data_IF_811949544885
#
_entry.id   IF_811949544885
#
_cell.length_a   1.000
_cell.length_b   1.000
_cell.length_c   1.000
_cell.angle_alpha   90.00
_cell.angle_beta   90.00
_cell.angle_gamma   90.00
#
_symmetry.space_group_name_H-M   'P 1'
#
loop_
_entity.id
_entity.type
_entity.pdbx_description
1 polymer ?
#
# COMPACT_ATOMS: atom_id res chain seq x y z
N UNK A 1 0.73 15.66 31.47
CA UNK A 1 -0.21 13.90 30.80
C UNK A 1 -0.98 14.67 30.03
N UNK A 2 -0.93 13.77 28.18
CA UNK A 2 -1.88 14.07 27.46
C UNK A 2 -3.37 13.54 27.75
N UNK A 3 -4.31 14.55 27.43
CA UNK A 3 -6.08 13.86 27.79
C UNK A 3 -6.59 12.83 26.96
N UNK A 4 -7.58 12.17 26.99
CA UNK A 4 -7.92 11.11 26.13
C UNK A 4 -8.05 12.16 24.51
N UNK A 5 -8.92 13.94 24.87
CA UNK A 5 -9.06 14.95 23.54
C UNK A 5 -7.77 15.04 22.68
N UNK A 6 -6.32 15.50 23.59
CA UNK A 6 -5.19 15.19 22.67
C UNK A 6 -5.02 14.54 21.95
N UNK A 7 -5.01 13.30 22.71
CA UNK A 7 -4.72 12.04 22.27
C UNK A 7 -5.52 11.77 20.79
N UNK A 8 -6.79 11.91 20.83
CA UNK A 8 -7.44 11.64 19.47
C UNK A 8 -7.71 12.97 18.66
N UNK A 9 -6.92 14.28 18.74
CA UNK A 9 -6.74 15.27 18.00
C UNK A 9 -5.51 15.02 17.52
N UNK A 10 -4.27 14.16 17.96
CA UNK A 10 -3.53 13.58 17.30
C UNK A 10 -3.50 12.81 16.62
N UNK A 11 -4.66 11.44 16.58
CA UNK A 11 -4.35 10.62 15.47
C UNK A 11 -5.47 11.21 14.51
N UNK A 12 -6.42 12.14 14.38
CA UNK A 12 -7.33 13.03 13.36
C UNK A 12 -6.23 13.40 12.67
N UNK A 13 -5.06 14.27 13.03
CA UNK A 13 -4.21 15.10 12.09
C UNK A 13 -3.23 14.50 11.53
N UNK A 14 -3.00 13.63 12.11
CA UNK A 14 -1.88 11.90 11.55
C UNK A 14 -2.59 11.60 10.00
N UNK A 15 -4.04 11.20 10.68
CA UNK A 15 -5.07 10.60 9.38
C UNK A 15 -5.21 11.55 8.16
N UNK A 16 -5.25 12.72 8.87
CA UNK A 16 -5.32 14.01 7.58
C UNK A 16 -3.73 13.97 6.77
N UNK A 17 -2.78 14.40 7.57
CA UNK A 17 -1.48 14.62 6.73
C UNK A 17 -1.71 12.79 5.58
N UNK A 18 -1.68 11.78 6.44
CA UNK A 18 -1.58 10.18 5.86
C UNK A 18 -2.68 10.34 4.64
N UNK A 19 -3.81 10.85 4.74
CA UNK A 19 -4.34 10.89 3.58
C UNK A 19 -3.99 12.08 2.19
N UNK A 20 -3.50 13.16 2.39
CA UNK A 20 -3.01 13.68 1.52
C UNK A 20 -1.27 13.32 1.40
N UNK A 21 -0.64 12.56 1.99
CA UNK A 21 0.11 11.72 1.39
C UNK A 21 0.10 10.69 0.28
N UNK A 22 -1.17 10.04 0.62
CA UNK A 22 -1.81 9.02 -0.40
C UNK A 22 -2.33 9.46 -1.13
N UNK A 23 -2.95 10.61 -1.23
CA UNK A 23 -3.40 11.30 -2.46
C UNK A 23 -2.14 12.16 -3.42
N UNK A 24 -1.17 12.07 -3.20
CA UNK A 24 -0.54 12.64 -4.32
C UNK A 24 0.76 11.31 -4.69
N UNK A 25 0.98 10.55 -3.86
CA UNK A 25 2.21 9.50 -4.70
C UNK A 25 1.45 8.22 -4.58
N UNK A 26 0.13 7.53 -4.25
CA UNK A 26 -0.31 6.19 -4.29
C UNK A 26 -1.96 6.77 -5.15
N UNK A 27 -2.29 7.52 -4.42
CA UNK A 27 -4.14 7.21 -5.38
C UNK A 27 -4.14 7.60 -6.60
N UNK A 28 -4.41 6.80 -7.68
CA UNK A 28 -5.25 7.07 -8.88
C UNK A 28 -3.86 6.52 -9.46
N UNK A 29 -2.75 5.62 -8.78
CA UNK A 29 -1.75 5.03 -9.60
C UNK A 29 -1.68 3.83 -9.45
N UNK A 30 -0.85 3.24 -10.29
CA UNK A 30 -1.07 1.30 -10.57
C UNK A 30 0.90 1.44 -10.51
N UNK A 31 1.38 0.35 -9.57
CA UNK A 31 2.64 0.04 -9.65
C UNK A 31 2.63 -1.35 -10.24
N UNK A 32 3.49 -1.58 -10.74
CA UNK A 32 4.26 -3.27 -11.58
C UNK A 32 5.74 -2.99 -10.35
N UNK A 33 5.64 -4.58 -9.81
CA UNK A 33 6.70 -4.57 -9.27
C UNK A 33 7.36 -6.03 -9.74
N UNK A 34 8.33 -6.07 -10.08
CA UNK A 34 9.11 -7.11 -10.44
C UNK A 34 10.29 -7.99 -9.99
N UNK A 35 10.46 -9.28 -9.91
CA UNK A 35 10.91 -9.74 -8.80
C UNK A 35 11.65 -11.24 -10.18
N UNK A 36 12.61 -11.01 -10.27
CA UNK A 36 13.30 -12.47 -11.28
C UNK A 36 12.29 -12.18 -12.60
N UNK A 37 11.80 -13.58 -12.78
CA UNK A 37 11.09 -13.19 -13.92
C UNK A 37 9.17 -13.26 -14.01
N UNK A 38 9.27 -13.28 -12.48
CA UNK A 38 7.38 -12.82 -11.89
C UNK A 38 7.37 -10.90 -11.89
N UNK A 39 6.44 -11.05 -11.70
CA UNK A 39 5.44 -9.83 -11.22
C UNK A 39 4.39 -9.50 -10.54
N UNK A 40 3.70 -8.95 -10.24
CA UNK A 40 2.97 -8.39 -9.92
C UNK A 40 2.29 -6.88 -9.78
N UNK A 41 0.83 -6.60 -10.07
CA UNK A 41 0.44 -5.43 -10.14
C UNK A 41 -0.23 -4.43 -8.91
N UNK A 42 -0.01 -3.42 -7.85
CA UNK A 42 -0.67 -2.97 -7.19
C UNK A 42 -1.40 -1.74 -6.98
N UNK A 43 -2.72 -1.76 -6.87
CA UNK A 43 -3.16 -0.37 -7.31
C UNK A 43 -3.87 0.26 -5.56
N UNK A 44 -4.08 1.29 -5.96
CA UNK A 44 -4.17 2.46 -4.26
C UNK A 44 -5.66 2.51 -4.52
N UNK A 45 -6.66 2.30 -4.26
CA UNK A 45 -8.06 2.90 -4.30
C UNK A 45 -8.54 3.68 -3.15
N UNK A 46 -9.22 4.72 -3.15
CA UNK A 46 -9.26 5.75 -2.16
C UNK A 46 -10.14 5.11 -0.77
N UNK A 47 -10.93 3.83 -1.16
CA UNK A 47 -11.64 3.42 -0.04
C UNK A 47 -10.58 2.11 0.81
N UNK A 48 -9.38 1.74 0.05
CA UNK A 48 -9.12 1.06 0.42
C UNK A 48 -7.83 1.73 1.69
N UNK A 49 -7.86 3.17 1.72
CA UNK A 49 -7.45 4.12 2.45
C UNK A 49 -7.90 3.51 4.39
N UNK A 50 -8.90 3.77 4.43
CA UNK A 50 -9.60 3.22 5.86
C UNK A 50 -8.76 2.20 6.89
N UNK A 51 -8.86 1.27 6.23
CA UNK A 51 -8.09 -0.42 6.33
C UNK A 51 -6.49 -0.14 6.76
N UNK A 52 -5.96 0.64 6.13
CA UNK A 52 -4.58 1.10 6.87
C UNK A 52 -4.44 2.35 8.26
N UNK A 53 -5.50 2.93 8.10
CA UNK A 53 -5.13 3.89 9.65
C UNK A 53 -5.49 2.94 10.95
N UNK A 54 -6.04 2.02 11.01
CA UNK A 54 -6.52 1.75 12.08
C UNK A 54 -7.39 1.96 13.19
N UNK A 55 -8.29 2.67 12.53
CA UNK A 55 -9.11 3.36 13.09
C UNK A 55 -10.83 2.56 12.44
N UNK A 56 -12.02 2.89 13.37
CA UNK A 56 -13.36 2.44 12.30
C UNK A 56 -13.90 3.88 12.40
N UNK A 57 -14.99 3.47 11.60
CA UNK A 57 -16.05 4.92 11.11
C UNK A 57 -17.15 4.03 11.26
N UNK A 58 -18.14 4.97 11.02
CA UNK A 58 -19.75 5.20 10.48
C UNK A 58 -19.62 5.59 9.51
N UNK A 59 -19.34 6.34 8.47
CA UNK A 59 -18.90 7.27 7.38
C UNK A 59 -18.39 5.78 6.58
N UNK A 60 -18.85 5.81 5.12
CA UNK A 60 -18.84 4.97 4.16
C UNK A 60 -16.77 5.40 4.17
N UNK A 61 -15.71 4.12 3.68
CA UNK A 61 -14.86 4.58 3.11
C UNK A 61 -14.22 5.35 2.11
N UNK A 62 -14.76 6.00 1.38
CA UNK A 62 -15.12 6.65 0.42
C UNK A 62 -15.15 8.43 1.28
N UNK A 63 -16.04 8.59 1.98
CA UNK A 63 -16.68 9.45 2.68
C UNK A 63 -15.35 9.95 3.21
N UNK A 64 -15.06 8.83 4.28
CA UNK A 64 -14.13 9.15 5.17
C UNK A 64 -12.73 9.52 5.15
N UNK A 65 -12.25 9.11 3.68
CA UNK A 65 -10.94 9.42 2.90
C UNK A 65 -11.05 11.09 2.27
N UNK A 66 -12.52 10.90 1.76
CA UNK A 66 -12.38 12.65 1.38
C UNK A 66 -12.73 13.48 2.04
N UNK A 67 -12.58 12.84 3.52
CA UNK A 67 -13.00 13.82 4.63
C UNK A 67 -11.81 14.13 5.21
N UNK A 68 -11.11 13.32 5.34
CA UNK A 68 -9.50 13.56 5.77
C UNK A 68 -8.77 14.08 4.98
N UNK A 69 -8.62 13.72 3.97
CA UNK A 69 -7.95 14.52 2.07
C UNK A 69 -8.11 16.19 1.98
N UNK A 70 -9.45 16.53 2.91
CA UNK A 70 -9.88 17.89 2.31
C UNK A 70 -9.56 18.76 4.08
N UNK A 71 -9.00 18.09 5.06
CA UNK A 71 -8.94 18.05 6.30
C UNK A 71 -10.25 18.67 7.21
N UNK A 72 -11.25 18.09 6.91
CA UNK A 72 -12.62 17.84 7.01
C UNK A 72 -12.95 17.42 8.31
N UNK A 73 -12.41 16.28 8.83
CA UNK A 73 -11.84 15.10 9.57
C UNK A 73 -12.62 15.29 10.53
N UNK A 74 -13.19 15.14 11.54
CA UNK A 74 -13.61 15.29 12.79
C UNK A 74 -13.55 14.37 13.89
N UNK A 75 -13.32 14.47 15.11
CA UNK A 75 -13.24 13.58 16.18
C UNK A 75 -14.58 12.03 16.34
N UNK A 76 -15.52 13.24 15.65
CA UNK A 76 -16.69 12.59 16.02
C UNK A 76 -16.94 11.11 14.68
N UNK A 77 -16.10 11.48 13.74
CA UNK A 77 -16.49 10.60 12.37
C UNK A 77 -15.49 9.65 13.05
N UNK A 78 -14.83 8.94 13.81
CA UNK A 78 -14.03 7.57 14.18
C UNK A 78 -13.98 7.74 14.77
N UNK A 79 -13.72 5.83 15.84
CA UNK A 79 -13.42 6.05 16.50
C UNK A 79 -12.62 4.38 16.72
N UNK A 80 -12.23 3.86 18.35
CA UNK A 80 -11.75 3.28 18.64
C UNK A 80 -12.43 1.75 19.22
N UNK A 81 -11.93 1.09 18.75
CA UNK A 81 -13.27 -0.25 19.74
C UNK A 81 -11.88 -1.70 19.41
N UNK A 82 -12.52 -2.83 20.78
CA UNK A 82 -11.55 -3.64 20.57
C UNK A 82 -10.69 -4.32 19.46
N UNK A 83 -11.16 -4.26 17.85
CA UNK A 83 -10.91 -4.74 17.15
C UNK A 83 -9.61 -3.56 16.66
N UNK A 84 -9.82 -2.21 16.81
CA UNK A 84 -8.93 -1.33 16.47
C UNK A 84 -8.68 -0.01 17.76
N UNK A 85 -8.19 -0.85 18.47
CA UNK A 85 -7.71 -0.21 19.74
C UNK A 85 -6.52 0.89 19.35
N UNK A 86 -6.61 2.03 20.09
CA UNK A 86 -5.82 3.35 19.97
C UNK A 86 -4.56 2.83 19.51
N UNK A 87 -4.22 1.93 20.28
CA UNK A 87 -2.44 1.61 20.42
C UNK A 87 -2.23 1.25 18.73
N UNK A 88 -2.88 0.73 18.11
CA UNK A 88 -3.10 -0.15 16.89
C UNK A 88 -3.02 1.36 16.05
N UNK A 89 -3.71 2.43 15.89
CA UNK A 89 -3.62 3.19 15.36
C UNK A 89 -2.33 4.44 15.64
N UNK A 90 -1.79 4.21 16.27
CA UNK A 90 -0.54 4.90 16.93
C UNK A 90 0.49 4.28 16.53
N UNK A 91 0.91 3.31 15.93
CA UNK A 91 1.54 2.28 15.27
C UNK A 91 1.41 2.56 14.38
N UNK A 92 0.33 2.48 13.63
CA UNK A 92 0.17 2.59 11.82
C UNK A 92 0.24 3.91 11.36
N UNK A 93 -0.41 5.15 11.60
CA UNK A 93 -0.26 5.95 11.41
C UNK A 93 0.75 6.44 11.02
N UNK A 94 2.09 6.49 11.68
CA UNK A 94 3.58 7.07 11.26
C UNK A 94 3.77 6.30 9.93
N UNK A 95 3.88 4.80 10.15
CA UNK A 95 4.23 3.75 8.79
C UNK A 95 3.35 4.32 7.59
N UNK A 96 1.97 4.80 7.99
CA UNK A 96 1.44 5.20 6.90
C UNK A 96 1.56 6.37 6.11
N UNK A 97 2.24 7.46 7.03
CA UNK A 97 2.81 8.58 6.31
C UNK A 97 3.75 8.34 5.63
N UNK A 98 4.48 6.54 5.61
CA UNK A 98 5.69 6.16 4.79
C UNK A 98 5.03 5.31 4.01
N UNK A 99 4.45 5.10 3.32
CA UNK A 99 4.00 4.18 2.97
C UNK A 99 4.04 4.25 1.11
N UNK A 100 4.51 5.57 0.68
CA UNK A 100 5.16 5.65 -0.72
C UNK A 100 6.85 4.81 -0.94
N UNK A 101 7.51 5.03 0.63
CA UNK A 101 8.49 4.30 0.66
C UNK A 101 8.58 2.54 -0.23
N UNK A 102 7.31 2.40 -0.02
CA UNK A 102 7.12 0.74 -0.40
C UNK A 102 7.08 0.52 -2.08
N UNK A 103 7.00 1.83 -2.49
CA UNK A 103 6.87 2.08 -3.93
C UNK A 103 7.94 3.04 -4.92
N UNK A 104 8.63 3.03 -3.88
CA UNK A 104 10.10 3.85 -4.53
C UNK A 104 11.24 4.02 -3.50
N UNK A 105 11.35 2.81 -3.15
CA UNK A 105 12.74 2.26 -1.92
C UNK A 105 12.92 1.00 -2.18
N UNK A 106 13.96 0.03 -2.11
CA UNK A 106 14.47 -1.04 -2.32
C UNK A 106 13.37 -1.86 -1.30
N UNK A 107 12.97 -2.60 -1.42
CA UNK A 107 11.53 -3.75 -0.77
C UNK A 107 11.52 -5.58 -1.26
N UNK A 108 11.25 -5.98 0.11
CA UNK A 108 11.16 -7.16 -0.55
C UNK A 108 9.57 -7.51 -0.46
N UNK A 109 9.23 -8.70 -1.53
CA UNK A 109 7.87 -9.64 -1.25
C UNK A 109 7.69 -10.27 -0.07
N UNK A 110 6.63 -10.88 0.04
CA UNK A 110 6.67 -11.58 1.24
C UNK A 110 5.21 -12.29 0.42
N UNK A 111 5.70 -14.41 0.17
CA UNK A 111 4.84 -14.90 0.45
C UNK A 111 3.68 -15.89 1.19
N UNK A 112 2.38 -15.88 1.06
CA UNK A 112 2.39 -16.75 2.37
C UNK A 112 1.72 -16.08 3.70
N UNK A 113 2.12 -14.94 4.13
CA UNK A 113 1.90 -14.12 5.09
C UNK A 113 1.08 -14.67 5.95
N UNK A 114 0.95 -15.70 7.06
CA UNK A 114 0.51 -16.13 7.84
C UNK A 114 -0.03 -15.16 8.66
N UNK A 115 -1.42 -14.22 9.39
CA UNK A 115 -2.10 -13.45 10.67
C UNK A 115 -2.74 -14.79 11.24
N UNK A 116 -3.35 -13.98 12.59
CA UNK A 116 -3.85 -14.89 13.37
C UNK A 116 -5.49 -15.02 12.66
N UNK A 117 -5.68 -13.94 11.43
CA UNK A 117 -7.39 -13.77 10.98
C UNK A 117 -6.95 -14.10 9.61
N UNK A 118 -6.05 -13.97 8.69
CA UNK A 118 -6.23 -13.88 7.59
C UNK A 118 -4.83 -14.34 7.07
N UNK A 119 -4.60 -15.01 5.96
CA UNK A 119 -3.65 -15.31 4.92
C UNK A 119 -3.37 -14.40 3.83
N UNK A 120 -2.33 -13.28 3.66
CA UNK A 120 -1.98 -13.05 2.80
C UNK A 120 -1.16 -13.17 1.52
N UNK A 121 -1.28 -13.81 0.78
CA UNK A 121 -0.82 -14.60 -0.65
C UNK A 121 0.57 -13.64 -0.84
N UNK A 122 -0.06 -12.33 -1.21
CA UNK A 122 1.41 -11.68 -1.13
C UNK A 122 1.22 -10.18 -0.20
N UNK A 123 2.05 -9.77 0.09
CA UNK A 123 2.94 -8.63 1.05
C UNK A 123 4.24 -7.83 0.69
N UNK A 124 4.24 -6.49 0.54
CA UNK A 124 5.50 -5.81 0.47
C UNK A 124 5.38 -5.28 1.60
N UNK A 125 7.43 -4.86 1.99
CA UNK A 125 8.07 -4.84 3.47
C UNK A 125 9.46 -4.28 2.82
N UNK A 126 9.80 -3.12 3.33
CA UNK A 126 10.73 -2.71 3.68
C UNK A 126 11.42 -2.83 5.33
N UNK A 127 11.49 -4.01 5.75
CA UNK A 127 11.48 -4.83 7.24
C UNK A 127 10.91 -3.79 8.42
N UNK A 128 10.92 -2.37 8.15
CA UNK A 128 9.81 -1.73 9.36
C UNK A 128 8.38 -1.97 9.44
N UNK A 129 8.35 -2.22 8.29
CA UNK A 129 6.61 -2.55 7.98
C UNK A 129 6.27 -3.28 6.80
N UNK A 130 5.07 -3.89 6.93
CA UNK A 130 4.55 -4.61 5.91
C UNK A 130 3.22 -4.41 5.61
N UNK A 131 2.92 -4.47 4.09
CA UNK A 131 2.17 -4.13 3.32
C UNK A 131 1.30 -5.32 2.99
N UNK A 132 0.43 -5.79 3.72
CA UNK A 132 -0.59 -7.43 3.24
C UNK A 132 -1.55 -6.40 1.85
N UNK A 133 -1.54 -7.54 1.29
CA UNK A 133 -2.58 -7.17 -0.30
C UNK A 133 -3.22 -8.18 -0.49
N UNK A 134 -4.52 -8.10 -0.36
CA UNK A 134 -5.76 -8.91 -1.25
C UNK A 134 -5.71 -8.67 -3.04
N UNK A 135 -6.16 -9.91 -3.63
CA UNK A 135 -6.70 -10.07 -5.28
C UNK A 135 -7.57 -8.98 -4.82
N UNK A 136 -8.12 -8.60 -6.21
CA UNK A 136 -9.06 -7.52 -5.97
C UNK A 136 -10.50 -8.15 -6.94
N UNK A 137 -11.39 -8.49 -5.88
CA UNK A 137 -12.42 -9.24 -5.94
C UNK A 137 -13.97 -8.42 -5.55
N UNK A 138 -14.94 -9.00 -6.65
CA UNK A 138 -16.28 -8.65 -6.32
C UNK A 138 -16.75 -9.39 -5.20
N UNK A 139 -17.95 -9.11 -4.58
CA UNK A 139 -18.46 -9.68 -3.39
C UNK A 139 -18.70 -10.51 -3.87
N UNK A 140 -19.08 -11.63 -4.61
CA UNK A 140 -19.20 -13.53 -4.79
C UNK A 140 -17.80 -13.87 -5.00
N UNK A 141 -16.35 -13.15 -4.80
CA UNK A 141 -15.27 -13.58 -4.55
C UNK A 141 -14.95 -14.00 -6.17
N UNK A 142 -15.34 -13.27 -7.30
CA UNK A 142 -14.43 -13.43 -8.60
C UNK A 142 -13.92 -11.83 -8.71
N UNK A 143 -13.02 -13.01 -9.54
CA UNK A 143 -11.58 -11.52 -9.63
C UNK A 143 -11.57 -10.49 -11.00
N UNK A 144 -12.06 -9.27 -10.54
CA UNK A 144 -11.94 -8.17 -11.16
C UNK A 144 -11.15 -8.03 -12.38
N UNK A 145 -9.98 -8.04 -11.90
CA UNK A 145 -8.63 -7.80 -12.79
C UNK A 145 -7.65 -8.16 -11.82
N UNK A 146 -6.31 -7.69 -12.62
CA UNK A 146 -5.07 -8.61 -11.76
C UNK A 146 -4.58 -8.35 -10.92
N UNK A 147 -4.79 -7.21 -10.56
CA UNK A 147 -4.17 -5.57 -9.38
C UNK A 147 -4.50 -6.45 -8.30
N UNK A 148 -3.05 -6.38 -7.06
CA UNK A 148 -3.40 -6.20 -5.72
C UNK A 148 -4.00 -5.13 -5.53
N UNK A 149 -4.74 -5.02 -3.98
CA UNK A 149 -4.82 -4.13 -3.51
C UNK A 149 -4.76 -3.61 -2.43
N UNK A 150 -4.34 -2.57 -1.07
CA UNK A 150 -3.93 -2.81 0.24
C UNK A 150 -5.15 -3.03 0.81
N UNK A 151 -5.04 -4.29 2.14
CA UNK A 151 -5.40 -5.01 3.13
C UNK A 151 -5.39 -4.15 4.44
N UNK A 152 -3.74 -4.33 4.55
CA UNK A 152 -3.69 -4.19 6.03
C UNK A 152 -2.33 -3.73 6.07
N UNK A 153 -1.87 -2.65 6.69
CA UNK A 153 -0.72 -2.05 7.39
C UNK A 153 -0.18 -2.77 8.55
N UNK A 154 0.89 -3.28 8.57
CA UNK A 154 1.36 -4.27 9.65
C UNK A 154 3.38 -3.56 10.33
N UNK A 155 2.94 -4.03 11.55
CA UNK A 155 4.13 -2.66 12.26
C UNK A 155 4.45 -4.26 13.43
N UNK A 156 5.66 -4.21 13.44
CA UNK A 156 6.13 -5.11 14.43
C UNK A 156 5.54 -5.97 14.30
N UNK A 157 4.78 -6.83 13.23
CA UNK A 157 4.23 -8.15 13.52
C UNK A 157 4.94 -9.27 13.28
N UNK A 158 4.88 -10.07 14.02
CA UNK A 158 5.91 -11.37 14.12
C UNK A 158 5.70 -12.37 13.23
N UNK A 159 4.20 -12.37 12.37
CA UNK A 159 3.92 -13.14 11.07
C UNK A 159 5.18 -12.66 9.83
N UNK A 160 5.42 -12.17 9.76
CA UNK A 160 6.71 -11.69 8.81
C UNK A 160 7.61 -12.49 8.79
N UNK A 161 7.89 -12.85 10.30
CA UNK A 161 9.10 -13.96 10.66
C UNK A 161 8.84 -15.41 10.28
N UNK A 162 7.31 -15.50 10.06
CA UNK A 162 6.90 -16.71 9.91
C UNK A 162 6.50 -16.60 8.09
N UNK A 163 6.70 -15.63 7.49
CA UNK A 163 6.25 -15.85 6.19
C UNK A 163 7.56 -16.54 5.44
N UNK A 164 6.77 -17.32 3.85
CA UNK A 164 8.13 -18.16 3.28
C UNK A 164 8.92 -17.00 2.99
N UNK A 165 10.45 -17.16 2.69
CA UNK A 165 11.61 -16.22 1.99
C UNK A 165 11.33 -15.18 1.23
N UNK A 166 11.79 -14.14 1.32
CA UNK A 166 11.09 -12.67 1.34
C UNK A 166 12.47 -12.70 -0.34
N UNK A 167 11.65 -12.34 -1.58
CA UNK A 167 12.67 -12.06 -2.94
C UNK A 167 13.41 -10.62 -2.66
N UNK A 168 13.67 -10.05 -3.02
CA UNK A 168 14.32 -8.79 -2.99
C UNK A 168 13.74 -7.80 -4.79
N UNK A 169 12.54 -7.29 -4.51
CA UNK A 169 12.07 -6.68 -6.03
C UNK A 169 13.39 -5.61 -6.79
N UNK A 170 13.32 -6.62 -7.70
CA UNK A 170 14.68 -5.66 -8.93
C UNK A 170 13.87 -4.24 -9.56
N UNK A 171 12.49 -4.47 -10.14
CA UNK A 171 12.23 -3.42 -10.74
C UNK A 171 10.69 -2.46 -10.00
N UNK A 172 10.34 -1.49 -9.99
CA UNK A 172 9.17 -0.78 -9.60
C UNK A 172 8.98 -0.06 -10.78
N UNK A 173 8.06 -0.14 -11.35
CA UNK A 173 7.47 0.86 -12.62
C UNK A 173 6.36 1.84 -12.09
N UNK A 174 6.07 2.32 -12.56
CA UNK A 174 4.35 3.25 -12.28
C UNK A 174 4.02 3.91 -13.48
N UNK A 175 2.59 3.89 -13.42
CA UNK A 175 1.06 4.47 -14.20
C UNK A 175 0.47 5.13 -13.81
N UNK A 176 -0.06 6.51 -14.04
CA UNK A 176 -1.66 6.89 -14.08
C UNK A 176 -2.49 5.61 -14.43
N UNK A 177 -3.22 5.40 -13.55
CA UNK A 177 -4.27 4.98 -13.88
C UNK A 177 -5.11 4.37 -15.13
N UNK A 178 -5.27 5.73 -15.62
CA UNK A 178 -5.63 6.12 -16.75
C UNK A 178 -5.05 5.54 -17.88
N UNK A 179 -3.92 5.44 -17.73
CA UNK A 179 -2.52 4.99 -19.00
C UNK A 179 -2.62 3.53 -18.63
N UNK A 180 -2.49 3.31 -20.39
CA UNK A 180 -2.52 1.87 -20.53
C UNK A 180 -1.14 1.08 -19.83
N UNK A 181 0.10 1.62 -20.83
CA UNK A 181 1.41 1.01 -20.10
C UNK A 181 1.77 2.21 -19.05
N UNK A 182 3.04 1.21 -17.88
CA UNK A 182 3.58 1.84 -17.03
C UNK A 182 5.25 2.68 -17.82
N UNK A 183 5.18 4.06 -17.39
CA UNK A 183 5.87 4.74 -18.11
C UNK A 183 7.14 5.33 -17.22
N UNK A 184 6.91 5.08 -16.30
CA UNK A 184 7.96 5.64 -14.94
C UNK A 184 8.56 4.52 -14.34
N UNK A 185 10.01 4.95 -14.48
CA UNK A 185 10.50 3.85 -13.38
C UNK A 185 11.10 4.24 -12.29
N UNK A 186 10.58 3.40 -11.23
CA UNK A 186 11.12 4.48 -9.55
C UNK A 186 11.98 3.82 -9.09
N UNK A 187 12.16 2.18 -9.23
CA UNK A 187 13.07 1.42 -8.71
C UNK A 187 14.00 0.70 -9.67
N UNK A 188 15.30 0.45 -9.50
CA UNK A 188 16.20 -0.45 -10.37
C UNK A 188 16.99 -0.85 -10.10
N UNK A 189 17.17 -2.33 -9.62
CA UNK A 189 18.73 -3.10 -9.66
C UNK A 189 19.54 -3.22 -10.92
N UNK A 190 20.64 -2.38 -10.74
CA UNK A 190 21.79 -2.11 -12.50
C UNK A 190 21.96 -3.37 -12.04
N UNK A 191 22.04 -4.16 -11.84
CA UNK A 191 23.01 -5.73 -12.52
C UNK A 191 22.21 -6.49 -12.94
N UNK A 192 20.51 -6.13 -13.22
CA UNK A 192 19.69 -7.05 -13.71
C UNK A 192 19.15 -5.96 -15.18
N UNK A 193 18.82 -6.90 -15.73
CA UNK A 193 18.09 -6.69 -17.71
C UNK A 193 16.60 -6.52 -16.84
N UNK A 194 15.90 -5.79 -17.16
CA UNK A 194 14.44 -5.87 -17.44
C UNK A 194 14.12 -7.51 -18.09
N UNK A 195 13.12 -8.16 -17.72
CA UNK A 195 12.91 -9.59 -18.14
C UNK A 195 11.40 -9.15 -19.98
N UNK A 196 11.93 -9.88 -20.22
CA UNK A 196 10.72 -9.85 -21.75
C UNK A 196 9.37 -10.36 -21.12
N UNK A 197 8.88 -10.53 -20.11
CA UNK A 197 7.97 -11.22 -19.54
C UNK A 197 7.45 -9.74 -19.75
N UNK A 198 7.35 -8.59 -18.63
CA UNK A 198 6.87 -7.51 -18.75
C UNK A 198 7.32 -6.64 -19.59
N UNK A 199 7.90 -6.51 -20.89
CA UNK A 199 8.05 -5.69 -22.00
C UNK A 199 6.76 -5.04 -22.54
N UNK A 200 5.70 -6.13 -22.68
CA UNK A 200 4.25 -5.51 -22.95
C UNK A 200 3.44 -4.53 -22.02
N UNK A 201 3.91 -4.87 -20.73
CA UNK A 201 2.95 -3.84 -19.58
C UNK A 201 3.65 -2.16 -19.80
N UNK A 202 5.22 -2.34 -20.30
CA UNK A 202 5.78 -0.88 -19.84
C UNK A 202 5.71 -0.04 -21.31
N UNK A 203 6.59 1.36 -21.25
CA UNK A 203 6.83 2.40 -22.59
C UNK A 203 7.53 1.38 -22.85
N UNK A 204 8.11 1.50 -24.40
CA UNK A 204 8.94 1.09 -24.56
C UNK A 204 10.84 2.34 -24.41
N UNK A 205 10.31 3.51 -24.53
CA UNK A 205 11.16 4.45 -23.79
C UNK A 205 11.99 4.01 -23.16
N UNK A 206 11.56 3.02 -21.66
CA UNK A 206 12.35 2.32 -20.39
C UNK A 206 13.00 1.35 -20.83
N UNK A 207 12.89 0.69 -22.01
CA UNK A 207 14.05 -0.47 -22.33
C UNK A 207 14.68 -0.42 -23.85
N UNK A 208 14.52 0.72 -24.49
CA UNK A 208 14.54 0.99 -26.05
C UNK A 208 15.81 2.03 -25.92
N UNK A 209 16.83 2.31 -24.91
CA UNK A 209 18.14 2.88 -24.71
C UNK A 209 18.81 2.50 -25.81
N UNK A 210 18.67 2.33 -27.03
CA UNK A 210 19.91 2.10 -27.71
C UNK A 210 20.90 2.94 -27.49
N UNK A 211 22.04 2.28 -27.24
CA UNK A 211 23.41 2.84 -27.22
C UNK A 211 23.46 3.15 -28.88
N UNK A 212 23.76 4.28 -28.68
CA UNK A 212 24.05 5.59 -29.46
C UNK A 212 25.85 6.00 -29.13
#
# INVERSE_FOLDING_TARGET
MATKADKKNAIRQDIIDSAGIYSQNLAGKAFLYVYGEEFFEVSFPVDHFLHLTGVETKLSAKEFYKNAKKAKLTNSQFYFDARHPYANARKKLPCLKRLPELTNDMVCILKDMQTVTIIYKLSVTNLEFTLGLTENTDANGNKINDFFLPMSLRVEDTSVEKSKNGEIIDFIFSKDASIAKYDTLLVEDKNKMIPDSIKHLISEKLYSTEHD
#
